data_IF_957676008136
#
_entry.id   IF_957676008136
#
_cell.length_a   1.000
_cell.length_b   1.000
_cell.length_c   1.000
_cell.angle_alpha   90.00
_cell.angle_beta   90.00
_cell.angle_gamma   90.00
#
_symmetry.space_group_name_H-M   'P 1'
#
loop_
_entity.id
_entity.type
_entity.pdbx_description
1 polymer ?
#
# COMPACT_ATOMS: atom_id res chain seq x y z
N UNK A 1 -50.43 -13.96 -5.30
CA UNK A 1 -48.99 -13.95 -6.13
C UNK A 1 -49.16 -13.34 -7.29
N UNK A 2 -48.26 -12.25 -7.46
CA UNK A 2 -47.57 -11.82 -8.91
C UNK A 2 -46.08 -12.27 -8.93
N UNK A 3 -45.50 -13.00 -9.70
CA UNK A 3 -44.17 -13.20 -10.51
C UNK A 3 -43.76 -12.48 -10.38
N UNK A 4 -42.40 -11.95 -9.04
CA UNK A 4 -41.23 -11.38 -9.74
C UNK A 4 -40.29 -11.82 -10.90
N UNK A 5 -40.45 -10.77 -12.29
CA UNK A 5 -39.75 -11.13 -13.25
C UNK A 5 -38.19 -10.73 -12.36
N UNK A 6 -37.39 -12.04 -12.17
CA UNK A 6 -35.66 -11.72 -12.33
C UNK A 6 -35.08 -11.17 -13.37
N UNK A 7 -35.00 -9.93 -13.12
CA UNK A 7 -34.37 -9.10 -14.04
C UNK A 7 -32.30 -10.09 -14.21
N UNK A 8 -32.16 -10.07 -15.62
CA UNK A 8 -30.79 -10.57 -15.31
C UNK A 8 -29.77 -9.33 -15.39
N UNK A 9 -29.32 -9.20 -14.33
CA UNK A 9 -28.81 -7.77 -14.11
C UNK A 9 -27.20 -8.24 -13.70
N UNK A 10 -26.81 -9.26 -13.89
CA UNK A 10 -25.50 -10.21 -13.84
C UNK A 10 -24.42 -10.32 -14.93
N UNK A 11 -25.09 -10.56 -16.53
CA UNK A 11 -24.17 -10.97 -17.56
C UNK A 11 -23.51 -9.54 -18.45
N UNK A 12 -24.27 -8.78 -18.43
CA UNK A 12 -23.80 -7.17 -19.03
C UNK A 12 -23.00 -7.09 -18.97
N UNK A 13 -21.98 -6.52 -17.47
CA UNK A 13 -20.43 -6.22 -17.75
C UNK A 13 -19.63 -6.83 -18.05
N UNK A 14 -19.76 -8.34 -17.63
CA UNK A 14 -19.06 -9.36 -18.01
C UNK A 14 -18.92 -9.51 -19.73
N UNK A 15 -19.82 -9.76 -20.19
CA UNK A 15 -20.25 -9.62 -21.91
C UNK A 15 -19.36 -8.09 -21.92
N UNK A 16 -19.46 -7.00 -21.77
CA UNK A 16 -18.61 -5.84 -22.07
C UNK A 16 -17.13 -6.12 -21.99
N UNK A 17 -16.80 -6.31 -20.41
CA UNK A 17 -15.36 -7.02 -20.37
C UNK A 17 -14.42 -8.15 -21.28
N UNK A 18 -15.30 -8.91 -21.49
CA UNK A 18 -15.16 -10.37 -22.73
C UNK A 18 -14.72 -9.20 -23.83
N UNK A 19 -16.07 -9.06 -24.49
CA UNK A 19 -15.92 -7.84 -25.39
C UNK A 19 -14.07 -6.77 -25.45
N UNK A 20 -14.77 -6.08 -24.59
CA UNK A 20 -13.12 -5.35 -24.41
C UNK A 20 -11.63 -5.86 -24.75
N UNK A 21 -11.37 -6.83 -23.66
CA UNK A 21 -10.34 -7.91 -24.06
C UNK A 21 -10.14 -8.90 -25.17
N UNK A 22 -11.26 -9.24 -25.77
CA UNK A 22 -10.87 -9.71 -27.48
C UNK A 22 -10.58 -8.66 -28.06
N UNK A 23 -11.27 -7.32 -28.10
CA UNK A 23 -11.11 -6.07 -28.86
C UNK A 23 -9.52 -6.17 -28.96
N UNK A 24 -9.02 -5.99 -27.49
CA UNK A 24 -7.96 -5.46 -27.03
C UNK A 24 -7.08 -6.50 -27.78
N UNK A 25 -7.28 -7.81 -27.56
CA UNK A 25 -5.98 -9.10 -27.61
C UNK A 25 -6.47 -9.31 -29.42
N UNK A 26 -7.64 -9.03 -30.12
CA UNK A 26 -7.41 -8.73 -31.97
C UNK A 26 -6.62 -7.85 -32.47
N UNK A 27 -6.88 -6.38 -31.29
CA UNK A 27 -5.99 -5.51 -31.70
C UNK A 27 -4.41 -5.27 -31.60
N UNK A 28 -3.84 -6.42 -30.79
CA UNK A 28 -2.69 -6.62 -30.63
C UNK A 28 -2.06 -7.55 -31.54
N UNK A 29 -2.98 -8.77 -31.77
CA UNK A 29 -2.56 -9.58 -32.62
C UNK A 29 -2.31 -9.41 -34.30
N UNK A 30 -3.21 -8.16 -34.29
CA UNK A 30 -3.13 -7.80 -36.08
C UNK A 30 -1.76 -6.53 -36.19
N UNK A 31 -1.33 -5.87 -35.00
CA UNK A 31 -1.14 -5.03 -34.73
C UNK A 31 0.17 -5.01 -35.86
N UNK A 32 1.35 -6.53 -35.64
CA UNK A 32 2.63 -6.61 -36.81
C UNK A 32 1.80 -6.08 -38.56
N UNK A 33 0.83 -6.40 -38.66
CA UNK A 33 0.09 -6.26 -39.96
C UNK A 33 -0.52 -4.87 -40.75
N UNK A 34 -0.14 -4.04 -39.36
CA UNK A 34 -0.92 -2.39 -39.41
C UNK A 34 0.07 -1.67 -40.04
N UNK A 35 -0.39 -0.57 -40.86
CA UNK A 35 0.49 0.30 -41.45
C UNK A 35 1.15 1.07 -39.67
N UNK A 36 2.11 1.42 -40.22
CA UNK A 36 3.46 2.14 -39.19
C UNK A 36 2.08 3.15 -38.14
N UNK A 37 1.81 4.04 -38.57
CA UNK A 37 1.07 5.46 -37.59
C UNK A 37 -0.02 4.32 -36.99
N UNK A 38 -1.11 3.11 -37.40
CA UNK A 38 -1.85 2.52 -37.26
C UNK A 38 -1.28 1.52 -36.20
N UNK A 39 0.28 1.32 -36.35
CA UNK A 39 0.56 -0.03 -35.39
C UNK A 39 0.70 0.91 -33.80
N UNK A 40 1.30 2.02 -33.74
CA UNK A 40 1.29 2.94 -32.49
C UNK A 40 -0.03 3.22 -31.74
N UNK A 41 -1.60 3.57 -32.35
CA UNK A 41 -2.56 3.58 -31.98
C UNK A 41 -3.46 2.14 -31.76
N UNK A 42 -2.96 1.30 -32.11
CA UNK A 42 -3.29 -0.08 -31.55
C UNK A 42 -2.33 -0.33 -30.22
N UNK A 43 -1.54 -0.51 -30.71
CA UNK A 43 -0.39 -0.34 -29.14
C UNK A 43 -1.32 0.10 -28.07
N UNK A 44 -0.99 1.27 -28.17
CA UNK A 44 -2.13 2.14 -27.24
C UNK A 44 -3.66 2.09 -27.14
N UNK A 45 -4.18 1.72 -27.66
CA UNK A 45 -5.37 0.75 -27.57
C UNK A 45 -5.93 0.04 -27.18
N UNK A 46 -5.03 -1.14 -27.40
CA UNK A 46 -5.16 -2.41 -26.84
C UNK A 46 -4.76 -2.82 -25.15
N UNK A 47 -3.47 -2.00 -24.95
CA UNK A 47 -3.29 -1.52 -23.69
C UNK A 47 -3.79 -1.03 -22.58
N UNK A 48 -4.79 0.09 -23.57
CA UNK A 48 -5.36 0.84 -22.62
C UNK A 48 -6.66 0.08 -22.21
N UNK A 49 -7.66 -0.62 -22.84
CA UNK A 49 -8.57 -1.73 -22.79
C UNK A 49 -8.17 -2.47 -21.96
N UNK A 50 -6.81 -2.92 -21.65
CA UNK A 50 -6.34 -4.29 -20.89
C UNK A 50 -6.44 -3.56 -19.46
N UNK A 51 -5.61 -2.28 -19.08
CA UNK A 51 -5.67 -1.77 -17.87
C UNK A 51 -6.97 -1.47 -17.77
N UNK A 52 -7.74 -0.82 -18.69
CA UNK A 52 -9.30 -0.49 -18.23
C UNK A 52 -10.20 -1.72 -17.95
N UNK A 53 -10.00 -2.84 -18.06
CA UNK A 53 -10.53 -4.04 -17.57
C UNK A 53 -10.13 -4.34 -16.64
N UNK A 54 -8.37 -4.39 -16.04
CA UNK A 54 -7.99 -4.55 -15.01
C UNK A 54 -8.89 -3.53 -13.75
N UNK A 55 -8.63 -2.15 -14.23
CA UNK A 55 -9.31 -1.26 -13.21
C UNK A 55 -10.48 -1.74 -13.28
N UNK A 56 -11.53 -1.59 -14.10
CA UNK A 56 -12.81 -1.83 -13.85
C UNK A 56 -13.06 -3.27 -13.17
N UNK A 57 -12.22 -4.27 -13.15
CA UNK A 57 -13.08 -5.83 -12.10
C UNK A 57 -12.42 -5.23 -10.89
N UNK A 58 -11.51 -3.78 -10.78
CA UNK A 58 -10.98 -3.89 -9.28
C UNK A 58 -11.92 -2.54 -9.11
N UNK A 59 -12.75 -1.79 -9.82
CA UNK A 59 -13.69 -0.76 -9.48
C UNK A 59 -15.36 -2.07 -9.36
N UNK A 60 -15.29 -2.67 -9.66
CA UNK A 60 -16.77 -3.51 -10.10
C UNK A 60 -16.57 -4.48 -8.60
N UNK A 61 -15.06 -4.98 -8.11
CA UNK A 61 -14.69 -5.75 -7.06
C UNK A 61 -15.18 -4.82 -5.45
N UNK A 62 -14.65 -3.42 -5.50
CA UNK A 62 -14.70 -2.63 -4.66
C UNK A 62 -16.29 -1.76 -4.37
N UNK A 63 -16.74 -2.03 -5.59
CA UNK A 63 -18.43 -2.18 -5.35
C UNK A 63 -19.28 -3.14 -5.00
N UNK A 64 -18.60 -4.01 -5.02
CA UNK A 64 -19.27 -5.02 -4.71
C UNK A 64 -18.69 -6.12 -3.57
N UNK A 65 -17.84 -5.47 -2.61
CA UNK A 65 -17.44 -5.89 -1.33
C UNK A 65 -18.55 -5.79 -0.31
N UNK A 66 -19.96 -5.57 -0.32
CA UNK A 66 -20.68 -5.46 0.28
C UNK A 66 -21.87 -6.64 -0.09
N UNK A 67 -21.41 -7.65 -1.00
CA UNK A 67 -22.09 -8.77 -1.45
C UNK A 67 -21.33 -10.15 -1.30
N UNK A 68 -20.33 -10.12 -0.70
CA UNK A 68 -19.03 -11.45 -0.73
C UNK A 68 -19.86 -13.34 -0.03
N UNK A 69 -20.29 -14.03 -1.21
CA UNK A 69 -19.45 -15.14 -1.33
C UNK A 69 -19.02 -16.02 -2.47
N UNK A 70 -19.97 -15.73 -3.23
CA UNK A 70 -20.52 -16.29 -5.16
C UNK A 70 -19.49 -15.92 -5.64
N UNK A 71 -18.70 -14.41 -5.33
CA UNK A 71 -18.04 -13.47 -6.18
C UNK A 71 -16.57 -14.28 -6.39
N UNK A 72 -16.03 -14.96 -4.78
CA UNK A 72 -14.80 -14.72 -4.64
C UNK A 72 -14.28 -16.19 -5.04
N UNK A 73 -15.16 -17.39 -5.46
CA UNK A 73 -14.55 -18.75 -6.26
C UNK A 73 -14.47 -18.48 -7.93
N UNK A 74 -15.58 -17.49 -7.88
CA UNK A 74 -15.22 -17.30 -9.52
C UNK A 74 -14.54 -16.06 -10.03
N UNK A 75 -13.79 -15.11 -9.53
CA UNK A 75 -12.84 -14.03 -9.21
C UNK A 75 -11.29 -15.41 -9.21
N UNK A 76 -10.65 -16.14 -8.63
CA UNK A 76 -10.16 -17.36 -8.47
C UNK A 76 -9.74 -17.99 -9.25
N UNK A 77 -10.51 -18.43 -9.93
CA UNK A 77 -10.53 -19.01 -11.26
C UNK A 77 -10.46 -17.67 -12.69
N UNK A 78 -11.20 -16.86 -12.35
CA UNK A 78 -10.56 -15.73 -13.64
C UNK A 78 -9.21 -15.24 -12.79
N UNK A 79 -8.73 -15.02 -12.56
CA UNK A 79 -7.52 -14.32 -11.98
C UNK A 79 -6.24 -15.23 -12.53
N UNK A 80 -6.43 -16.27 -12.31
CA UNK A 80 -5.68 -17.50 -12.50
C UNK A 80 -5.42 -17.53 -13.62
N UNK A 81 -6.74 -18.06 -14.33
CA UNK A 81 -6.62 -17.99 -15.89
C UNK A 81 -6.26 -16.52 -16.84
N UNK A 82 -6.03 -15.51 -16.44
CA UNK A 82 -5.83 -14.22 -16.77
C UNK A 82 -4.15 -14.47 -16.44
N UNK A 83 -3.69 -14.54 -15.29
CA UNK A 83 -2.59 -15.31 -14.96
C UNK A 83 -1.76 -15.93 -15.58
N UNK A 84 -2.29 -16.88 -16.20
CA UNK A 84 -2.18 -18.21 -16.71
C UNK A 84 -2.13 -17.77 -18.80
N UNK A 85 -2.98 -16.92 -18.92
CA UNK A 85 -2.85 -16.09 -20.20
C UNK A 85 -1.72 -15.33 -20.35
N UNK A 86 -1.70 -14.14 -19.33
CA UNK A 86 -0.16 -13.41 -19.28
C UNK A 86 1.01 -13.75 -19.28
N UNK A 87 1.46 -15.11 -18.68
CA UNK A 87 1.85 -15.95 -18.59
C UNK A 87 2.41 -16.93 -19.89
N UNK A 88 1.48 -17.48 -20.41
CA UNK A 88 1.48 -18.16 -21.65
C UNK A 88 1.52 -17.45 -23.04
N UNK A 89 1.28 -16.57 -22.99
CA UNK A 89 1.29 -15.52 -24.28
C UNK A 89 1.73 -14.28 -23.36
N UNK A 90 3.19 -14.07 -23.35
CA UNK A 90 4.33 -13.15 -23.55
C UNK A 90 4.11 -11.82 -23.78
N UNK A 91 2.87 -11.33 -23.20
CA UNK A 91 2.26 -10.32 -24.24
C UNK A 91 2.71 -8.68 -23.38
N UNK A 92 3.33 -8.82 -22.34
CA UNK A 92 3.54 -7.19 -21.52
C UNK A 92 4.56 -7.79 -20.95
N UNK A 93 5.82 -7.29 -21.50
CA UNK A 93 6.91 -7.18 -21.02
C UNK A 93 7.03 -6.20 -19.50
N UNK A 94 8.22 -6.29 -18.54
CA UNK A 94 7.96 -5.75 -17.29
C UNK A 94 7.99 -3.99 -17.77
N UNK A 95 8.78 -4.27 -18.56
CA UNK A 95 8.85 -2.83 -19.05
C UNK A 95 8.07 -1.72 -19.70
N UNK A 96 6.77 -2.71 -20.57
CA UNK A 96 5.74 -2.43 -20.85
C UNK A 96 4.67 -2.04 -19.42
N UNK A 97 4.70 -2.90 -18.82
CA UNK A 97 4.00 -2.42 -17.48
C UNK A 97 4.67 -1.70 -16.51
N UNK A 98 5.41 -1.20 -16.12
CA UNK A 98 6.31 -0.02 -15.60
C UNK A 98 6.22 1.04 -16.36
N UNK A 99 6.17 1.41 -17.71
CA UNK A 99 5.97 2.44 -18.71
C UNK A 99 4.63 2.79 -18.81
N UNK A 100 3.42 1.97 -17.86
CA UNK A 100 1.97 2.62 -18.14
C UNK A 100 1.93 2.98 -16.46
N UNK A 101 2.61 2.18 -15.34
CA UNK A 101 2.64 2.25 -14.08
C UNK A 101 3.37 4.24 -14.18
N UNK A 102 4.18 4.15 -14.86
CA UNK A 102 4.82 5.55 -14.79
C UNK A 102 3.74 6.66 -15.17
N UNK A 103 2.91 6.42 -16.76
CA UNK A 103 2.03 7.12 -17.10
C UNK A 103 1.17 7.65 -16.56
N UNK A 104 0.64 6.59 -15.81
CA UNK A 104 -0.41 6.52 -14.54
C UNK A 104 -0.57 7.51 -13.29
N UNK A 105 0.80 7.38 -13.01
CA UNK A 105 1.52 8.55 -11.65
C UNK A 105 1.65 9.29 -12.01
N UNK A 106 1.73 9.71 -13.02
CA UNK A 106 2.24 10.75 -13.49
C UNK A 106 1.18 12.17 -13.93
N UNK A 107 -0.57 11.39 -13.90
CA UNK A 107 -1.33 11.90 -14.29
C UNK A 107 -2.45 12.24 -13.00
N UNK A 108 -2.15 11.47 -11.95
CA UNK A 108 -3.17 11.03 -10.82
C UNK A 108 -2.93 12.31 -10.33
N UNK A 109 -4.05 12.83 -9.36
CA UNK A 109 -3.69 14.03 -8.57
C UNK A 109 -3.53 13.30 -7.07
N UNK A 110 -3.60 11.58 -7.12
CA UNK A 110 -3.64 11.29 -5.89
C UNK A 110 -2.05 10.97 -5.51
N UNK A 111 -1.93 10.39 -4.56
CA UNK A 111 -0.32 9.48 -4.30
C UNK A 111 -0.75 8.21 -4.11
N UNK A 112 -0.24 7.60 -5.25
CA UNK A 112 -0.09 6.02 -5.71
C UNK A 112 0.90 5.42 -4.38
N UNK A 113 0.11 4.11 -4.04
CA UNK A 113 0.47 3.53 -3.03
C UNK A 113 0.34 1.87 -3.53
N UNK A 114 1.78 0.82 -2.94
CA UNK A 114 1.17 -0.43 -3.18
C UNK A 114 0.73 -0.79 -1.71
N UNK A 115 0.67 0.05 -0.65
CA UNK A 115 0.44 -0.30 0.43
C UNK A 115 -0.95 -0.33 0.71
N UNK A 116 -1.30 -1.10 1.60
CA UNK A 116 -2.73 -1.07 2.16
C UNK A 116 -3.14 -1.37 3.34
N UNK A 117 -3.75 -0.76 3.92
CA UNK A 117 -4.46 0.40 3.76
C UNK A 117 -4.21 1.82 2.83
N UNK A 118 -4.42 2.50 2.15
CA UNK A 118 -3.84 3.59 1.72
C UNK A 118 -4.23 4.18 3.16
N UNK A 119 -3.20 5.88 3.45
CA UNK A 119 -3.60 6.23 4.40
C UNK A 119 -4.76 7.00 4.46
N UNK A 120 -5.42 7.62 5.46
CA UNK A 120 -6.82 8.12 5.99
C UNK A 120 -6.41 9.75 5.81
N UNK A 121 -7.03 10.60 4.63
CA UNK A 121 -6.94 11.91 4.71
C UNK A 121 -5.40 12.33 4.37
N UNK A 122 -4.77 11.16 3.59
CA UNK A 122 -3.31 11.65 2.91
C UNK A 122 -3.51 12.06 1.52
N UNK A 123 -3.92 12.00 0.90
CA UNK A 123 -4.48 12.59 -0.47
C UNK A 123 -3.69 10.90 -1.40
N UNK A 124 -3.86 9.57 -0.48
CA UNK A 124 -3.05 8.68 -0.74
C UNK A 124 -4.63 7.73 -1.99
N UNK A 125 -4.06 7.11 -2.74
CA UNK A 125 -5.15 5.96 -3.23
C UNK A 125 -4.25 4.64 -3.46
N UNK A 126 -4.55 3.84 -3.01
CA UNK A 126 -4.25 1.96 -3.25
C UNK A 126 -4.43 1.93 -4.57
N UNK A 127 -2.89 1.67 -4.93
CA UNK A 127 -2.92 1.52 -6.69
C UNK A 127 -3.31 0.35 -7.03
N UNK A 128 -2.84 -0.92 -6.77
CA UNK A 128 -3.69 -2.39 -6.36
C UNK A 128 -4.17 -2.80 -5.36
N UNK A 129 -4.76 -3.87 -5.49
CA UNK A 129 -5.45 -4.91 -4.70
C UNK A 129 -4.96 -6.06 -3.99
N UNK A 130 -4.33 -6.61 -5.31
CA UNK A 130 -3.11 -7.37 -5.25
C UNK A 130 -1.53 -7.72 -5.97
N UNK A 131 -1.01 -7.37 -5.00
CA UNK A 131 0.46 -7.13 -5.22
C UNK A 131 1.09 -8.26 -5.48
N UNK A 132 0.86 -9.86 -6.16
CA UNK A 132 1.08 -10.61 -6.27
C UNK A 132 1.84 -11.06 -7.58
N UNK A 133 0.84 -10.16 -8.34
CA UNK A 133 1.34 -9.83 -9.63
C UNK A 133 2.78 -9.09 -10.21
N UNK A 134 2.76 -8.12 -9.02
CA UNK A 134 4.63 -7.27 -9.09
C UNK A 134 5.56 -8.13 -8.09
N UNK A 135 5.14 -8.90 -7.14
CA UNK A 135 6.07 -9.77 -6.24
C UNK A 135 6.42 -10.65 -7.31
N UNK A 136 5.99 -11.44 -8.32
CA UNK A 136 6.31 -11.90 -9.16
C UNK A 136 6.78 -11.35 -10.16
N UNK A 137 6.77 -10.33 -11.08
CA UNK A 137 7.59 -9.82 -12.01
C UNK A 137 8.99 -9.12 -11.39
N UNK A 138 9.04 -8.39 -10.02
CA UNK A 138 10.26 -8.37 -9.14
C UNK A 138 11.63 -10.14 -9.05
N UNK A 139 10.45 -10.58 -8.99
CA UNK A 139 11.69 -11.62 -8.93
C UNK A 139 12.06 -12.42 -9.98
N UNK A 140 11.45 -12.24 -11.34
CA UNK A 140 11.40 -12.90 -12.47
C UNK A 140 12.77 -11.53 -13.10
N UNK A 141 12.60 -10.50 -12.90
CA UNK A 141 13.00 -9.12 -14.31
C UNK A 141 14.22 -8.28 -12.94
N UNK A 142 14.30 -8.52 -11.75
CA UNK A 142 15.04 -7.64 -10.96
C UNK A 142 15.97 -6.44 -11.22
N UNK A 143 17.21 -7.41 -12.17
CA UNK A 143 17.99 -5.80 -12.73
C UNK A 143 17.22 -5.15 -13.48
N UNK A 144 16.07 -5.57 -13.97
CA UNK A 144 15.33 -4.36 -15.40
C UNK A 144 14.93 -3.72 -14.18
N UNK A 145 13.61 -4.13 -13.50
CA UNK A 145 13.26 -3.47 -12.18
C UNK A 145 13.70 -2.67 -12.14
N UNK A 146 15.23 -2.62 -11.31
CA UNK A 146 16.10 -2.10 -10.80
C UNK A 146 16.35 -0.71 -11.48
N UNK A 147 16.73 -1.13 -12.83
CA UNK A 147 17.30 0.34 -14.06
C UNK A 147 15.57 1.14 -13.99
N UNK A 148 14.63 0.48 -14.00
CA UNK A 148 13.77 1.17 -14.42
C UNK A 148 13.26 2.77 -13.11
N UNK A 149 13.27 1.58 -11.86
CA UNK A 149 12.91 2.47 -10.77
C UNK A 149 13.92 3.51 -10.47
N UNK A 150 15.21 3.30 -10.98
CA UNK A 150 16.08 3.99 -10.88
C UNK A 150 15.85 5.49 -11.41
N UNK A 151 15.29 5.36 -12.80
CA UNK A 151 14.96 6.95 -12.99
C UNK A 151 13.62 7.37 -12.83
N UNK A 152 12.90 6.79 -11.84
CA UNK A 152 12.13 7.24 -11.36
C UNK A 152 12.04 7.72 -9.68
N UNK A 153 13.56 7.79 -9.10
CA UNK A 153 13.36 8.31 -8.02
C UNK A 153 14.47 9.60 -8.28
N UNK A 154 15.04 9.83 -9.76
CA UNK A 154 15.88 10.74 -10.11
C UNK A 154 15.29 12.26 -9.53
N UNK A 155 15.84 13.45 -9.03
CA UNK A 155 15.41 14.63 -8.42
C UNK A 155 14.42 15.37 -9.18
N UNK A 156 14.27 14.89 -10.80
CA UNK A 156 13.16 15.97 -11.47
C UNK A 156 11.95 15.09 -11.74
N UNK A 157 12.20 13.70 -10.98
CA UNK A 157 10.63 13.32 -11.31
C UNK A 157 9.38 13.19 -10.60
N UNK A 158 8.56 13.28 -11.13
CA UNK A 158 7.11 13.40 -10.31
C UNK A 158 7.19 13.24 -9.25
N UNK A 159 6.45 13.85 -8.38
CA UNK A 159 6.17 13.23 -6.68
C UNK A 159 5.49 12.09 -6.55
N UNK A 160 4.61 11.38 -7.15
CA UNK A 160 3.90 10.61 -7.48
C UNK A 160 4.56 9.12 -8.07
N UNK A 161 6.13 9.85 -8.79
CA UNK A 161 6.46 8.37 -8.81
C UNK A 161 8.17 7.91 -7.91
N UNK A 162 8.29 8.83 -7.01
CA UNK A 162 9.45 8.94 -6.14
C UNK A 162 8.36 7.89 -5.57
N UNK A 163 6.93 8.57 -5.23
CA UNK A 163 6.75 7.68 -3.88
C UNK A 163 5.40 6.26 -4.43
N UNK A 164 5.67 5.75 -5.82
CA UNK A 164 5.41 4.70 -6.10
C UNK A 164 7.09 3.98 -6.15
N UNK A 165 7.89 4.36 -6.76
CA UNK A 165 9.17 3.78 -6.73
C UNK A 165 9.71 3.35 -5.31
N UNK A 166 9.54 4.16 -4.12
CA UNK A 166 9.64 3.97 -2.82
C UNK A 166 9.09 2.42 -2.55
N UNK A 167 7.80 3.08 -2.79
CA UNK A 167 6.70 1.63 -2.41
C UNK A 167 7.04 0.10 -2.88
N UNK A 168 7.79 -0.02 -4.24
CA UNK A 168 8.60 -1.11 -5.18
C UNK A 168 10.13 -1.44 -3.70
N UNK A 169 11.05 -0.05 -4.39
CA UNK A 169 11.97 -0.62 -3.00
C UNK A 169 12.17 -0.96 -1.77
N UNK A 170 10.98 -0.23 -1.02
CA UNK A 170 10.76 -0.84 0.15
C UNK A 170 10.47 -2.18 0.36
N UNK A 171 9.34 -2.26 0.03
CA UNK A 171 8.59 -3.74 -0.12
C UNK A 171 9.25 -4.57 -1.02
N UNK A 172 10.24 -5.00 -1.80
CA UNK A 172 11.36 -5.44 -2.31
C UNK A 172 12.44 -5.20 -1.71
N UNK A 173 12.93 -4.75 -0.87
CA UNK A 173 14.42 -4.14 0.03
C UNK A 173 15.21 -4.23 -1.08
N UNK A 174 15.28 -3.74 -2.35
CA UNK A 174 16.21 -3.39 -3.37
C UNK A 174 16.97 -2.33 -2.69
N UNK A 175 18.41 -3.29 -2.21
CA UNK A 175 19.49 -2.44 -1.73
C UNK A 175 20.43 -1.50 -2.49
N UNK A 176 20.18 -1.55 -3.90
CA UNK A 176 20.90 -1.57 -4.92
C UNK A 176 20.43 -0.01 -5.03
N UNK A 177 19.13 0.72 -4.61
CA UNK A 177 18.74 1.95 -4.54
C UNK A 177 18.19 2.24 -3.49
N UNK A 178 18.44 1.99 -2.30
CA UNK A 178 18.27 2.61 -1.07
C UNK A 178 19.59 4.11 -0.81
N UNK A 179 20.80 3.57 -1.03
CA UNK A 179 21.41 4.93 -0.61
C UNK A 179 21.24 6.15 -1.52
N UNK A 180 20.47 6.25 -2.79
CA UNK A 180 19.87 7.16 -3.24
C UNK A 180 19.13 7.43 -2.76
N UNK A 181 18.04 6.75 -2.31
CA UNK A 181 16.62 7.56 -1.97
C UNK A 181 17.53 8.18 -0.29
N UNK A 182 18.61 7.38 0.73
CA UNK A 182 18.78 8.14 1.47
C UNK A 182 19.66 9.27 0.98
N UNK A 183 20.25 9.74 0.10
CA UNK A 183 20.95 10.91 -0.37
C UNK A 183 20.11 11.79 -0.58
N UNK A 184 18.64 11.81 -1.32
CA UNK A 184 17.77 12.38 -1.38
C UNK A 184 16.95 13.07 -0.29
N UNK A 185 16.79 12.40 0.66
CA UNK A 185 15.34 12.40 1.56
C UNK A 185 16.09 13.18 3.00
N UNK A 186 17.23 12.52 3.55
CA UNK A 186 18.19 12.76 4.50
C UNK A 186 18.14 14.57 4.44
N UNK A 187 18.87 15.00 3.74
CA UNK A 187 19.23 16.51 3.64
C UNK A 187 17.97 17.26 4.03
N UNK A 188 16.62 16.60 3.07
CA UNK A 188 15.17 17.29 2.98
C UNK A 188 15.02 17.73 4.64
N UNK A 189 14.83 16.51 4.79
CA UNK A 189 14.19 16.37 6.56
C UNK A 189 15.24 16.66 7.14
N UNK A 190 16.87 17.03 6.95
CA UNK A 190 17.29 17.69 8.26
C UNK A 190 17.25 18.97 8.21
N UNK A 191 17.09 19.87 7.00
CA UNK A 191 16.28 21.68 7.12
C UNK A 191 15.09 22.10 7.68
N UNK A 192 14.17 20.42 7.45
CA UNK A 192 13.20 20.84 8.50
C UNK A 192 12.40 21.92 7.87
N UNK A 193 10.59 21.87 8.49
CA UNK A 193 10.04 22.97 7.38
C UNK A 193 9.40 22.37 5.95
N UNK A 194 9.48 20.79 6.09
CA UNK A 194 8.04 20.62 5.13
C UNK A 194 7.04 20.57 4.90
N UNK A 195 7.08 20.81 3.62
CA UNK A 195 5.45 21.52 3.12
C UNK A 195 5.05 19.69 3.03
N UNK A 196 3.19 19.77 3.05
CA UNK A 196 2.89 18.38 3.07
C UNK A 196 2.87 17.42 1.82
N UNK A 197 3.55 18.34 0.52
CA UNK A 197 3.47 17.80 -0.53
C UNK A 197 5.24 17.21 -0.57
N UNK A 198 5.62 17.35 0.04
CA UNK A 198 7.04 17.15 0.20
C UNK A 198 7.25 15.75 1.35
N UNK A 199 6.78 16.27 2.63
CA UNK A 199 6.57 15.30 3.49
C UNK A 199 6.43 13.84 3.02
N UNK A 200 5.15 13.37 2.99
CA UNK A 200 4.83 12.40 1.91
C UNK A 200 6.24 11.45 1.27
N UNK A 201 6.45 12.18 0.59
CA UNK A 201 7.78 11.54 -0.62
C UNK A 201 9.05 11.36 0.47
N UNK A 202 9.22 12.31 0.83
CA UNK A 202 10.52 12.45 1.65
C UNK A 202 10.62 10.98 3.05
N UNK A 203 9.27 11.13 3.36
CA UNK A 203 9.10 10.19 4.71
C UNK A 203 8.56 8.63 4.00
N UNK A 204 8.33 8.22 2.69
CA UNK A 204 8.30 7.17 2.14
C UNK A 204 9.58 7.10 1.82
N UNK A 205 10.47 7.45 1.17
CA UNK A 205 11.91 7.09 1.01
C UNK A 205 12.94 6.83 2.36
N UNK A 206 12.39 7.61 3.31
CA UNK A 206 12.85 7.41 4.33
C UNK A 206 12.68 5.86 4.65
N UNK A 207 11.11 5.68 4.96
CA UNK A 207 11.03 4.33 5.00
C UNK A 207 11.39 3.03 4.38
N UNK A 208 11.56 3.39 2.70
CA UNK A 208 11.87 2.41 2.15
C UNK A 208 13.71 2.41 2.24
N UNK A 209 14.23 3.02 2.30
CA UNK A 209 15.69 2.64 2.52
C UNK A 209 16.04 2.30 3.67
N UNK A 210 14.82 2.69 5.07
CA UNK A 210 15.39 2.12 6.47
C UNK A 210 14.86 0.44 6.80
N UNK A 211 13.88 0.22 5.63
CA UNK A 211 13.93 -1.01 5.79
C UNK A 211 14.92 -2.51 4.85
N UNK A 212 16.17 -1.59 3.97
CA UNK A 212 17.06 -2.20 3.87
C UNK A 212 18.28 -2.07 4.90
N UNK A 213 17.79 -1.65 5.96
CA UNK A 213 18.90 -1.04 7.25
C UNK A 213 19.19 -2.71 7.87
N UNK A 214 20.06 -2.78 8.31
CA UNK A 214 20.57 -3.63 9.17
C UNK A 214 21.16 -3.39 10.50
N UNK A 215 20.70 -2.93 11.52
CA UNK A 215 18.85 -3.53 12.06
C UNK A 215 17.83 -2.88 10.89
N UNK A 216 16.96 -3.21 10.40
CA UNK A 216 15.83 -2.70 9.65
C UNK A 216 14.88 -1.40 10.57
N UNK A 217 14.91 -0.11 9.61
CA UNK A 217 14.03 0.82 10.71
C UNK A 217 15.25 1.52 11.41
N UNK A 218 15.94 1.26 11.59
CA UNK A 218 17.27 2.34 12.30
C UNK A 218 16.67 3.81 12.51
N UNK A 219 16.78 4.23 11.51
CA UNK A 219 16.74 6.02 11.29
C UNK A 219 15.59 5.89 11.46
N UNK A 220 14.66 5.19 10.85
CA UNK A 220 12.74 5.48 11.51
C UNK A 220 12.73 5.90 12.51
N UNK A 221 13.17 4.55 13.37
CA UNK A 221 13.25 5.00 14.83
C UNK A 221 14.00 6.27 15.32
N UNK A 222 15.11 6.39 14.74
CA UNK A 222 15.61 7.36 15.14
C UNK A 222 15.01 8.85 15.12
N UNK A 223 14.20 9.04 13.97
CA UNK A 223 13.27 10.17 13.88
C UNK A 223 11.95 10.31 14.38
N UNK A 224 11.50 8.78 14.41
CA UNK A 224 10.05 8.64 15.49
C UNK A 224 10.58 9.11 17.15
N UNK A 225 11.32 8.71 17.62
CA UNK A 225 12.31 9.16 18.83
C UNK A 225 12.45 10.65 19.01
N UNK A 226 13.35 11.42 18.04
CA UNK A 226 13.45 12.66 18.34
C UNK A 226 12.82 13.48 17.92
N UNK A 227 11.89 13.36 16.67
CA UNK A 227 11.19 14.13 16.11
C UNK A 227 10.01 14.87 17.39
N UNK A 228 9.60 16.14 16.89
CA UNK A 228 8.27 17.07 17.83
C UNK A 228 7.37 17.31 16.90
N UNK A 229 7.63 16.62 15.40
CA UNK A 229 6.46 17.34 14.67
C UNK A 229 5.25 16.47 14.52
N UNK A 230 4.14 16.15 15.04
CA UNK A 230 2.71 16.07 14.60
C UNK A 230 2.58 14.80 13.92
N UNK A 231 3.17 15.94 12.54
CA UNK A 231 2.16 15.28 11.19
C UNK A 231 3.42 13.91 10.85
N UNK A 232 4.68 14.14 11.36
CA UNK A 232 5.80 12.93 10.78
C UNK A 232 5.51 11.74 12.07
N UNK A 233 5.14 12.41 13.38
CA UNK A 233 4.70 11.04 14.54
C UNK A 233 3.62 10.28 13.18
N UNK A 234 2.27 10.99 13.26
CA UNK A 234 1.37 10.57 12.63
C UNK A 234 1.30 9.50 11.37
N UNK A 235 2.63 10.06 10.57
CA UNK A 235 2.76 9.28 9.37
C UNK A 235 3.38 7.77 9.55
N UNK A 236 4.45 8.16 10.41
CA UNK A 236 5.24 6.87 10.75
C UNK A 236 4.47 6.01 11.47
N UNK A 237 3.17 6.50 12.60
CA UNK A 237 2.41 5.85 13.29
C UNK A 237 1.26 4.58 12.44
N UNK A 238 1.29 4.68 10.86
CA UNK A 238 0.33 4.47 10.26
C UNK A 238 0.92 3.03 9.72
N UNK A 239 2.09 3.00 9.81
CA UNK A 239 3.09 2.43 8.88
C UNK A 239 2.87 0.63 9.77
N UNK A 240 2.79 0.55 10.88
CA UNK A 240 2.38 -0.84 11.33
C UNK A 240 0.84 -1.05 10.79
N UNK A 241 0.23 -0.40 10.70
CA UNK A 241 -1.38 -0.51 9.89
C UNK A 241 -1.05 -1.44 8.72
N UNK A 242 -0.41 -0.96 7.62
CA UNK A 242 -0.02 -1.04 6.31
C UNK A 242 0.56 -2.60 6.58
N UNK A 243 1.89 -2.68 7.61
CA UNK A 243 2.97 -3.30 7.01
C UNK A 243 3.33 -4.62 8.93
N UNK A 244 2.36 -4.43 9.01
CA UNK A 244 2.67 -4.84 10.77
C UNK A 244 4.07 -6.34 10.95
N UNK A 245 4.76 -5.77 11.63
CA UNK A 245 6.26 -6.67 11.70
C UNK A 245 6.65 -6.16 13.09
N UNK A 246 7.40 -7.32 13.42
CA UNK A 246 8.07 -7.24 14.62
C UNK A 246 8.73 -6.13 15.15
N UNK A 247 9.80 -5.49 13.99
CA UNK A 247 10.60 -4.50 13.95
C UNK A 247 10.03 -3.06 14.40
N UNK A 248 8.79 -3.09 13.30
CA UNK A 248 7.69 -1.92 13.81
C UNK A 248 7.11 -1.91 14.99
N UNK A 249 7.08 -2.93 15.80
CA UNK A 249 6.63 -2.91 17.08
C UNK A 249 7.79 -2.28 17.72
N UNK A 250 8.81 -2.60 18.18
CA UNK A 250 10.21 -2.38 17.99
C UNK A 250 10.22 -0.66 18.26
N UNK A 251 10.09 -0.20 17.26
CA UNK A 251 9.47 0.91 16.72
C UNK A 251 8.73 1.91 17.55
N UNK A 252 7.53 1.46 17.73
CA UNK A 252 6.55 1.86 18.75
C UNK A 252 6.72 1.51 20.00
N UNK A 253 7.07 0.46 20.69
CA UNK A 253 7.92 0.71 22.32
C UNK A 253 8.74 1.45 22.38
N UNK A 254 10.04 2.00 21.53
CA UNK A 254 11.18 2.79 21.75
C UNK A 254 10.41 4.19 21.59
N UNK A 255 9.69 4.53 20.71
CA UNK A 255 8.77 5.86 20.44
C UNK A 255 7.56 5.95 22.38
N UNK A 256 7.53 5.02 22.56
CA UNK A 256 6.61 5.19 23.77
C UNK A 256 7.65 5.28 25.15
N UNK A 257 8.99 5.27 25.13
CA UNK A 257 9.66 5.09 26.07
C UNK A 257 10.54 5.89 25.92
N UNK A 258 10.33 7.05 25.10
CA UNK A 258 10.81 8.62 25.07
C UNK A 258 10.54 9.08 26.50
N UNK A 259 11.20 10.42 26.27
CA UNK A 259 11.14 11.24 27.62
C UNK A 259 10.26 12.08 27.46
N UNK A 260 10.12 12.47 25.72
CA UNK A 260 9.26 13.46 25.48
C UNK A 260 7.49 13.29 25.81
N UNK A 261 6.65 14.67 25.56
CA UNK A 261 5.15 14.37 25.94
C UNK A 261 4.93 13.58 24.24
N UNK A 262 3.84 12.86 24.12
CA UNK A 262 3.18 12.49 23.18
C UNK A 262 2.09 13.47 23.13
N UNK A 263 1.23 13.84 22.23
CA UNK A 263 -0.01 14.10 21.90
C UNK A 263 -0.83 13.53 21.73
N UNK A 264 -2.47 13.29 22.62
CA UNK A 264 -3.28 12.42 22.73
C UNK A 264 -3.91 11.86 21.12
N UNK A 265 -4.17 12.52 20.16
CA UNK A 265 -4.26 11.95 19.10
C UNK A 265 -3.33 10.90 18.24
N UNK A 266 -1.86 11.19 18.46
CA UNK A 266 -1.07 10.65 18.47
C UNK A 266 -0.72 9.38 19.30
N UNK A 267 -0.92 9.32 20.57
CA UNK A 267 -1.53 7.98 21.46
C UNK A 267 -2.56 6.97 20.70
N UNK A 268 -3.81 7.75 20.17
CA UNK A 268 -4.99 6.82 19.73
C UNK A 268 -4.34 6.30 18.51
N UNK A 269 -3.49 7.22 17.65
CA UNK A 269 -2.64 6.11 16.66
C UNK A 269 -1.58 4.85 17.09
N UNK A 270 -0.96 5.29 17.99
CA UNK A 270 -0.39 3.87 19.16
C UNK A 270 -1.54 3.22 19.01
N UNK A 271 -2.51 3.13 19.52
CA UNK A 271 -3.50 1.83 19.98
C UNK A 271 -3.71 1.21 18.98
N UNK A 272 -3.82 2.24 17.58
CA UNK A 272 -4.23 1.33 16.29
C UNK A 272 -3.10 0.70 15.86
N UNK A 273 -2.40 1.66 15.96
CA UNK A 273 -0.94 0.16 15.54
C UNK A 273 -0.37 -0.83 16.41
N UNK A 274 -0.49 -0.60 17.57
CA UNK A 274 -0.52 -1.64 18.63
C UNK A 274 -1.51 -2.84 17.44
N UNK A 275 -2.74 -2.29 17.76
CA UNK A 275 -3.69 -3.35 17.27
C UNK A 275 -3.76 -4.25 16.01
N UNK A 276 -3.07 -3.59 14.95
CA UNK A 276 -2.70 -4.48 13.45
C UNK A 276 -1.43 -5.24 14.09
N UNK A 277 -0.65 -4.53 14.81
CA UNK A 277 0.36 -5.54 14.73
C UNK A 277 0.26 -6.86 15.69
N UNK A 278 -0.54 -6.12 16.67
CA UNK A 278 -1.03 -7.39 17.53
C UNK A 278 -2.44 -8.98 16.83
N UNK A 279 -3.18 -8.04 15.85
CA UNK A 279 -3.77 -9.01 14.58
C UNK A 279 -3.07 -10.17 14.25
N UNK A 280 -2.11 -9.58 13.64
CA UNK A 280 -0.82 -9.92 12.84
C UNK A 280 0.06 -10.97 13.44
N UNK A 281 -0.03 -11.03 14.87
CA UNK A 281 1.16 -12.14 15.27
C UNK A 281 2.18 -11.69 15.85
N UNK A 282 2.54 -9.81 14.91
CA UNK A 282 3.21 -9.58 15.01
C UNK A 282 4.45 -9.43 16.99
N UNK A 283 3.64 -8.70 17.62
CA UNK A 283 3.80 -8.92 19.37
C UNK A 283 2.50 -8.98 19.88
N UNK A 284 3.32 -8.90 21.21
CA UNK A 284 2.09 -9.02 22.24
C UNK A 284 1.62 -7.53 22.53
N UNK A 285 0.09 -7.01 22.04
CA UNK A 285 0.13 -5.84 21.70
C UNK A 285 -0.44 -5.53 23.37
N UNK A 286 -1.25 -6.70 24.19
CA UNK A 286 -1.40 -6.39 25.50
C UNK A 286 -0.34 -5.91 26.20
N UNK A 287 0.86 -6.94 26.27
CA UNK A 287 2.03 -6.81 27.43
C UNK A 287 2.29 -5.38 26.86
N UNK A 288 2.82 -5.23 25.58
CA UNK A 288 3.11 -3.51 25.21
C UNK A 288 2.44 -2.15 25.90
N UNK A 289 0.89 -2.09 25.45
CA UNK A 289 0.07 -1.18 26.26
C UNK A 289 0.28 -1.54 27.59
N UNK A 290 -0.13 -2.74 28.19
CA UNK A 290 0.51 -2.47 29.92
C UNK A 290 1.97 -2.32 30.40
N UNK A 291 3.08 -2.43 29.83
CA UNK A 291 4.00 -2.18 30.11
C UNK A 291 4.67 -0.52 30.37
N UNK A 292 3.34 0.42 29.53
CA UNK A 292 3.17 2.13 29.34
C UNK A 292 2.28 2.55 30.15
N UNK A 293 1.96 2.37 31.42
CA UNK A 293 0.50 2.48 31.92
C UNK A 293 0.69 4.05 32.15
N UNK A 294 1.38 4.74 32.29
CA UNK A 294 1.59 6.45 32.71
C UNK A 294 1.24 7.07 31.22
N UNK A 295 1.45 6.25 29.97
CA UNK A 295 0.87 6.81 29.06
C UNK A 295 -0.79 6.59 28.45
N UNK A 296 -0.94 5.30 28.89
CA UNK A 296 -2.46 4.88 28.54
C UNK A 296 -2.99 4.87 30.04
N UNK A 297 -3.82 5.65 30.70
CA UNK A 297 -4.02 5.66 31.75
C UNK A 297 -5.31 5.16 31.43
N UNK A 298 -6.43 5.45 32.35
CA UNK A 298 -7.69 4.78 32.49
C UNK A 298 -9.12 5.42 31.25
N UNK A 299 -8.22 7.06 30.98
CA UNK A 299 -9.03 7.87 29.96
C UNK A 299 -8.84 7.45 28.29
N UNK A 300 -8.14 6.12 28.18
CA UNK A 300 -7.95 5.43 26.96
C UNK A 300 -8.16 4.09 26.91
N UNK A 301 -8.58 3.59 27.91
CA UNK A 301 -9.18 2.03 27.83
C UNK A 301 -10.54 2.41 27.34
N UNK A 302 -11.21 2.94 27.45
CA UNK A 302 -12.53 3.42 26.21
C UNK A 302 -12.01 3.32 24.97
N UNK A 303 -10.95 4.08 24.83
CA UNK A 303 -10.40 4.15 23.49
C UNK A 303 -9.29 2.85 22.83
N UNK A 304 -9.03 1.98 23.23
CA UNK A 304 -8.26 0.72 22.95
C UNK A 304 -9.86 0.23 22.73
N UNK A 305 -10.64 0.03 23.77
CA UNK A 305 -11.84 -1.15 23.60
C UNK A 305 -12.65 -0.84 21.89
N UNK A 306 -12.71 0.84 22.27
CA UNK A 306 -13.34 1.01 20.65
C UNK A 306 -12.47 0.27 19.43
N UNK A 307 -11.31 1.13 19.55
CA UNK A 307 -10.36 0.66 18.22
C UNK A 307 -9.95 -0.53 17.81
N UNK A 308 -9.75 -1.62 19.05
CA UNK A 308 -9.45 -3.14 19.02
C UNK A 308 -10.67 -3.63 18.60
N UNK A 309 -11.72 -3.40 18.70
CA UNK A 309 -13.42 -4.06 18.16
C UNK A 309 -13.26 -4.00 16.29
N UNK A 310 -12.82 -2.72 16.18
CA UNK A 310 -12.91 -2.60 14.83
C UNK A 310 -11.67 -3.51 14.20
N UNK A 311 -10.55 -4.19 14.84
CA UNK A 311 -10.00 -4.99 14.37
C UNK A 311 -9.97 -6.77 14.78
N UNK A 312 -11.32 -6.53 14.83
CA UNK A 312 -11.96 -7.92 15.48
C UNK A 312 -11.47 -8.55 16.18
N UNK A 313 -10.26 -8.07 17.46
CA UNK A 313 -9.90 -8.61 18.61
C UNK A 313 -10.66 -8.50 19.54
N UNK A 314 -10.86 -9.98 20.67
CA UNK A 314 -11.83 -10.23 21.51
C UNK A 314 -11.80 -9.29 22.52
N UNK A 315 -12.95 -8.99 23.13
CA UNK A 315 -13.26 -8.14 24.17
C UNK A 315 -12.30 -8.51 25.61
N UNK A 316 -12.74 -9.97 25.89
CA UNK A 316 -12.03 -9.91 27.28
C UNK A 316 -10.82 -10.20 27.52
N UNK A 317 -10.06 -10.25 26.05
CA UNK A 317 -8.19 -10.06 26.61
C UNK A 317 -8.11 -8.72 26.97
N UNK A 318 -9.32 -7.66 27.04
CA UNK A 318 -8.60 -6.21 26.97
C UNK A 318 -9.74 -5.82 28.14
N UNK A 319 -10.22 -6.44 28.91
CA UNK A 319 -11.02 -5.90 29.74
C UNK A 319 -10.09 -5.51 30.95
N UNK A 320 -10.01 -4.45 31.63
CA UNK A 320 -8.62 -4.36 32.64
C UNK A 320 -7.50 -3.87 32.64
N UNK A 321 -7.19 -3.93 31.05
CA UNK A 321 -5.97 -3.70 30.43
C UNK A 321 -5.19 -2.75 31.42
N UNK A 322 -5.99 -1.19 31.90
CA UNK A 322 -4.76 -0.09 32.90
C UNK A 322 -6.32 -0.72 34.16
N UNK A 323 -6.61 -1.62 34.34
CA UNK A 323 -7.39 -1.65 35.49
C UNK A 323 -6.51 -1.52 36.94
N UNK A 324 -6.24 -1.40 37.70
CA UNK A 324 -4.78 -0.83 38.74
C UNK A 324 -5.62 -2.70 39.64
N UNK A 325 -4.63 -3.44 39.76
CA UNK A 325 -4.43 -4.24 41.21
C UNK A 325 -4.95 -3.11 42.21
N UNK A 326 -5.76 -2.85 43.00
CA UNK A 326 -6.02 -2.57 44.14
C UNK A 326 -5.50 -3.06 44.88
N UNK A 327 -4.24 -3.02 45.83
CA UNK A 327 -3.72 -3.30 46.51
C UNK A 327 -4.59 -3.38 48.05
#
# INVERSE_FOLDING_TARGET
MPASKKTPFSIVPFVIFGIILITALFLKYFQPMLPEVLRNWAEHISIALIVAVVIGLTYEYTSHLFREEILKNLLHESQEQVYQALKAYNVLTPVEVFRLLKEIASQINQTPTLLYPARPNSGECTFTESVDFFDTLVKMQPKEIIKILSTWIEPKSHKNLKYLASDFIGKYQLTELSDELRRQAEPVLHLGGLTEDDRDWVLNYIWAYSRCEKPMYKILGDVMRTTSDHEIEKWLLFLPVQMPSIELGNMVNDYLERDAAIADDNLLLVIQAVASLHRAQAIDGVALLKKFPNRFGLHHQEDVERIWRNYALVPEELKGIFLHESV
#
